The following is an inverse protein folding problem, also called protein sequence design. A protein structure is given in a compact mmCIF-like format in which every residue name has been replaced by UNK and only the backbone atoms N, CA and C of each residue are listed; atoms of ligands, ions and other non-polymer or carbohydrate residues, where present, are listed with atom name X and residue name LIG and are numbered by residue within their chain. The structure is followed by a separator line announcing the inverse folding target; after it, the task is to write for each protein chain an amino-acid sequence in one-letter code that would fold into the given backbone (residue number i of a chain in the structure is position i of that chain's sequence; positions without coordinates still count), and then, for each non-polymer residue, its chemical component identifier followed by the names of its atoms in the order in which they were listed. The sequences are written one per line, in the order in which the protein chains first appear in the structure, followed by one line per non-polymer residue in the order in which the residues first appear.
data_IF_911554615867
#
_entry.id   IF_911554615867
#
_cell.length_a   1.000
_cell.length_b   1.000
_cell.length_c   1.000
_cell.angle_alpha   90.00
_cell.angle_beta   90.00
_cell.angle_gamma   90.00
#
_symmetry.space_group_name_H-M   'P 1'
#
loop_
_entity.id
_entity.type
_entity.pdbx_description
1 polymer ?
#
# COMPACT_ATOMS: atom_id res chain seq x y z
N UNK A 1 -4.20 9.79 9.95
CA UNK A 1 -3.51 10.21 8.60
C UNK A 1 -4.78 11.15 7.70
N UNK A 2 -4.47 11.42 6.71
CA UNK A 2 -5.37 12.06 6.10
C UNK A 2 -4.22 12.49 4.48
N UNK A 3 -5.16 12.61 3.34
CA UNK A 3 -4.31 12.80 2.54
C UNK A 3 -3.64 14.23 2.19
N UNK A 4 -2.42 14.20 1.92
CA UNK A 4 -1.91 15.38 1.52
C UNK A 4 -2.43 16.43 0.66
N UNK A 5 -3.22 15.48 -0.44
CA UNK A 5 -3.44 16.34 -1.66
C UNK A 5 -4.93 16.16 -1.65
N UNK A 6 -6.10 16.91 -1.64
CA UNK A 6 -7.35 16.15 -2.09
C UNK A 6 -7.63 15.47 -3.59
N UNK A 7 -6.83 16.23 -4.73
CA UNK A 7 -6.58 15.43 -5.90
C UNK A 7 -6.29 13.93 -5.83
N UNK A 8 -5.42 13.20 -4.59
CA UNK A 8 -5.31 12.24 -4.07
C UNK A 8 -6.59 11.08 -3.76
N UNK A 9 -7.48 11.89 -3.56
CA UNK A 9 -8.74 11.08 -3.27
C UNK A 9 -9.95 11.31 -4.48
N UNK A 10 -9.77 12.52 -5.04
CA UNK A 10 -10.17 12.82 -6.45
C UNK A 10 -10.36 11.69 -7.68
N UNK A 11 -9.10 11.34 -7.63
CA UNK A 11 -8.49 10.20 -8.54
C UNK A 11 -9.19 8.80 -8.14
N UNK A 12 -9.06 8.99 -7.26
CA UNK A 12 -9.87 7.45 -6.81
C UNK A 12 -11.43 7.06 -7.34
N UNK A 13 -12.15 8.09 -7.52
CA UNK A 13 -13.33 7.87 -8.11
C UNK A 13 -12.99 7.98 -9.81
N UNK A 14 -12.36 8.61 -9.89
CA UNK A 14 -11.87 8.27 -11.31
C UNK A 14 -11.65 6.61 -11.92
N UNK A 15 -10.45 6.16 -11.17
CA UNK A 15 -9.90 5.00 -11.26
C UNK A 15 -10.98 4.05 -11.12
N UNK A 16 -11.77 4.04 -10.32
CA UNK A 16 -13.56 3.15 -9.71
C UNK A 16 -14.36 3.53 -11.30
N UNK A 17 -14.17 4.33 -11.81
CA UNK A 17 -15.49 4.65 -13.10
C UNK A 17 -14.58 3.86 -14.30
N UNK A 18 -13.01 4.48 -14.26
CA UNK A 18 -12.74 3.27 -15.35
C UNK A 18 -12.65 2.26 -15.44
N UNK A 19 -12.50 1.36 -13.71
CA UNK A 19 -12.74 -0.03 -14.20
C UNK A 19 -13.97 -0.42 -14.22
N UNK A 20 -14.87 0.24 -14.12
CA UNK A 20 -16.62 -0.12 -13.88
C UNK A 20 -17.02 -0.82 -12.23
N UNK A 21 -15.78 -0.54 -11.45
CA UNK A 21 -16.26 -0.72 -10.27
C UNK A 21 -17.11 0.08 -9.07
N UNK A 22 -18.00 -0.51 -8.15
CA UNK A 22 -18.90 0.13 -7.84
C UNK A 22 -18.52 0.54 -6.40
N UNK A 23 -18.81 1.60 -5.71
CA UNK A 23 -18.50 2.18 -4.51
C UNK A 23 -18.63 1.69 -3.07
N UNK A 24 -20.15 0.75 -3.60
CA UNK A 24 -20.41 0.32 -2.47
C UNK A 24 -20.06 -1.26 -2.00
N UNK A 25 -19.57 -1.82 -2.83
CA UNK A 25 -18.13 -2.88 -2.43
C UNK A 25 -17.06 -2.25 -1.59
N UNK A 26 -16.69 -1.53 -2.16
CA UNK A 26 -15.58 -0.72 -1.08
C UNK A 26 -15.81 -0.50 -0.16
N UNK A 27 -17.09 0.61 0.12
CA UNK A 27 -17.24 0.63 1.56
C UNK A 27 -18.18 -0.53 2.48
N UNK A 28 -18.73 -1.20 2.06
CA UNK A 28 -19.00 -3.09 2.71
C UNK A 28 -17.69 -3.73 3.39
N UNK A 29 -16.73 -3.59 2.41
CA UNK A 29 -15.78 -4.13 2.55
C UNK A 29 -14.36 -3.36 3.91
N UNK A 30 -14.41 -1.77 3.66
CA UNK A 30 -14.19 -1.27 4.73
C UNK A 30 -14.59 -1.06 6.18
N UNK A 31 -16.30 -1.41 6.15
CA UNK A 31 -16.79 -1.33 7.24
C UNK A 31 -16.90 -2.56 7.93
N UNK A 32 -16.49 -3.55 7.27
CA UNK A 32 -16.20 -5.24 7.72
C UNK A 32 -14.71 -4.94 8.48
N UNK A 33 -13.86 -5.36 7.98
CA UNK A 33 -12.39 -4.80 8.13
C UNK A 33 -12.69 -4.30 9.27
N UNK A 34 -12.67 -2.68 9.41
CA UNK A 34 -12.97 -1.80 10.78
C UNK A 34 -13.91 -2.03 12.12
N UNK A 35 -15.09 -3.04 11.39
CA UNK A 35 -15.41 -4.18 12.51
C UNK A 35 -14.83 -5.08 12.99
N UNK A 36 -14.07 -5.78 12.33
CA UNK A 36 -13.36 -7.06 12.40
C UNK A 36 -11.63 -7.43 13.29
N UNK A 37 -10.97 -6.30 13.16
CA UNK A 37 -9.70 -5.85 13.35
C UNK A 37 -9.73 -5.21 14.68
N UNK A 38 -9.29 -5.64 15.64
CA UNK A 38 -9.15 -5.45 17.03
C UNK A 38 -7.70 -4.91 17.35
N UNK A 39 -6.78 -5.46 16.99
CA UNK A 39 -6.09 -4.78 16.93
C UNK A 39 -5.31 -3.31 17.35
N UNK A 40 -3.61 -3.19 18.05
CA UNK A 40 -3.08 -1.81 18.39
C UNK A 40 -3.01 -1.40 16.53
N UNK A 41 -3.62 0.13 16.87
CA UNK A 41 -2.86 1.15 16.24
C UNK A 41 -1.61 1.55 15.91
N UNK A 42 -1.08 1.20 14.81
CA UNK A 42 0.68 1.45 14.79
C UNK A 42 0.90 3.30 14.97
N UNK A 43 2.56 3.66 15.93
CA UNK A 43 2.51 4.98 16.01
C UNK A 43 3.65 5.04 15.51
N UNK A 44 3.58 4.80 13.83
CA UNK A 44 4.77 5.37 13.29
C UNK A 44 4.48 6.84 12.31
N UNK A 45 5.72 7.48 12.29
CA UNK A 45 5.71 8.84 12.24
C UNK A 45 7.36 9.20 11.82
N UNK A 46 7.31 9.99 10.23
CA UNK A 46 8.67 10.32 9.71
C UNK A 46 8.75 11.83 9.78
N UNK A 47 10.15 12.17 9.91
CA UNK A 47 10.56 13.02 10.03
C UNK A 47 11.25 13.45 8.86
N UNK A 48 12.19 13.06 7.85
CA UNK A 48 12.77 12.65 7.38
C UNK A 48 12.73 11.97 5.64
N UNK A 49 13.49 11.63 5.20
CA UNK A 49 13.59 11.25 3.98
C UNK A 49 13.09 9.36 4.48
N UNK A 50 11.99 8.78 3.49
CA UNK A 50 11.55 7.48 3.36
C UNK A 50 12.11 6.90 2.42
N UNK A 51 12.81 5.86 1.86
CA UNK A 51 12.29 4.88 0.84
C UNK A 51 10.92 4.03 0.82
N UNK A 52 10.56 3.72 -0.19
CA UNK A 52 9.76 3.40 -0.84
C UNK A 52 9.83 2.21 -1.84
N UNK A 53 9.49 1.20 -1.35
CA UNK A 53 9.87 0.21 -2.16
C UNK A 53 8.65 -1.13 -2.47
N UNK A 54 8.47 -0.66 -4.38
CA UNK A 54 7.71 -1.09 -4.99
C UNK A 54 7.76 -2.45 -5.33
N UNK A 55 6.75 -3.34 -6.28
CA UNK A 55 6.69 -4.70 -7.19
C UNK A 55 8.03 -4.69 -7.91
N UNK A 56 9.03 -3.95 -8.09
CA UNK A 56 9.80 -4.63 -9.20
C UNK A 56 11.09 -4.20 -8.61
N UNK A 57 11.60 -4.34 -7.34
CA UNK A 57 12.52 -4.35 -6.62
C UNK A 57 13.39 -5.43 -6.67
N UNK A 58 14.84 -5.50 -6.95
CA UNK A 58 15.66 -6.18 -7.26
C UNK A 58 16.13 -7.10 -5.65
N UNK A 59 16.32 -8.36 -6.00
CA UNK A 59 16.33 -8.97 -4.87
C UNK A 59 17.52 -8.79 -3.83
N UNK A 60 17.28 -8.87 -2.75
CA UNK A 60 19.05 -8.55 -2.30
C UNK A 60 19.21 -6.94 -1.86
N UNK A 61 18.10 -5.86 -1.89
CA UNK A 61 18.04 -4.47 -1.62
C UNK A 61 18.60 -4.11 -0.57
N UNK A 62 19.55 -3.60 -0.93
CA UNK A 62 20.51 -3.13 1.18
C UNK A 62 19.61 -1.40 1.11
N UNK A 63 19.14 -1.39 2.27
CA UNK A 63 18.35 -0.15 2.68
C UNK A 63 18.79 0.85 3.85
N UNK A 64 19.22 2.15 2.99
CA UNK A 64 19.61 3.38 4.04
C UNK A 64 18.92 4.21 5.02
N UNK A 65 17.73 3.97 4.49
CA UNK A 65 16.85 4.71 5.21
C UNK A 65 15.57 4.05 6.11
N UNK A 66 14.42 4.92 6.57
CA UNK A 66 13.44 4.12 7.16
C UNK A 66 12.70 4.11 5.59
N UNK A 67 12.49 2.67 5.80
CA UNK A 67 11.59 1.92 4.70
C UNK A 67 9.81 1.35 4.55
N UNK A 68 9.33 2.12 4.13
CA UNK A 68 8.11 1.23 3.79
C UNK A 68 8.04 0.51 2.29
N UNK A 69 7.24 -0.78 2.71
CA UNK A 69 7.35 -2.20 1.51
C UNK A 69 5.67 -2.10 1.40
N UNK A 70 5.53 -2.09 -0.18
CA UNK A 70 4.83 -2.41 -0.77
C UNK A 70 4.13 -3.89 -1.29
N UNK A 71 3.35 -4.58 -0.10
CA UNK A 71 3.12 -5.78 0.02
C UNK A 71 3.49 -7.10 -0.71
N UNK A 72 3.66 -7.40 -1.44
CA UNK A 72 4.68 -8.40 -1.65
C UNK A 72 6.26 -8.35 -1.92
N UNK A 73 6.09 -6.77 -2.35
CA UNK A 73 7.73 -6.15 -2.52
C UNK A 73 8.83 -6.57 -1.52
N UNK A 74 8.22 -7.10 -0.12
CA UNK A 74 9.06 -7.20 0.87
C UNK A 74 9.79 -8.62 0.56
N UNK A 75 9.16 -9.44 -0.11
CA UNK A 75 10.26 -10.14 -0.99
C UNK A 75 11.96 -10.17 -1.11
N UNK A 76 11.53 -8.95 -1.57
CA UNK A 76 12.93 -8.15 -1.61
C UNK A 76 13.95 -8.12 -0.97
N UNK A 77 13.52 -8.25 0.17
CA UNK A 77 14.35 -7.59 1.15
C UNK A 77 14.71 -8.89 2.22
N UNK A 78 16.27 -8.51 2.40
CA UNK A 78 17.22 -9.92 2.99
C UNK A 78 17.14 -9.15 4.17
N UNK A 79 17.24 -7.89 4.81
CA UNK A 79 17.34 -7.44 6.31
C UNK A 79 16.58 -6.49 6.36
N UNK A 80 15.32 -6.72 7.27
CA UNK A 80 13.98 -6.03 7.78
C UNK A 80 14.26 -5.14 9.03
N UNK A 81 15.79 -4.44 9.19
CA UNK A 81 16.17 -4.12 10.29
C UNK A 81 15.71 -2.22 10.15
N UNK A 82 15.01 -2.49 8.73
CA UNK A 82 14.89 -0.92 8.60
C UNK A 82 13.14 -0.83 7.47
N UNK A 83 12.45 -1.87 7.61
CA UNK A 83 11.39 -1.95 7.42
C UNK A 83 10.53 -1.43 8.57
N UNK A 84 10.11 -0.08 8.02
CA UNK A 84 9.16 0.64 9.25
C UNK A 84 7.45 0.11 9.14
N UNK A 85 7.21 -0.37 7.55
CA UNK A 85 5.68 -0.57 7.92
C UNK A 85 5.39 -0.96 6.61
N UNK A 86 4.66 -1.86 6.53
CA UNK A 86 4.26 -2.34 5.24
C UNK A 86 2.79 -2.21 4.91
N UNK A 87 2.40 -1.98 3.65
CA UNK A 87 0.98 -1.43 3.10
C UNK A 87 1.01 -2.59 1.97
N UNK A 88 -0.14 -2.85 2.70
CA UNK A 88 -1.37 -4.26 1.69
C UNK A 88 -2.46 -4.36 1.79
N UNK A 89 -2.88 -4.85 0.31
CA UNK A 89 -4.55 -5.59 0.95
C UNK A 89 -4.27 -7.22 0.61
N UNK A 90 -3.07 -7.38 0.88
CA UNK A 90 -3.46 -8.90 1.74
C UNK A 90 -2.70 -10.17 0.78
N UNK A 91 -2.94 -9.65 -0.44
CA UNK A 91 -2.56 -10.95 -1.18
C UNK A 91 -0.75 -10.94 -1.39
N UNK A 92 -0.08 -10.24 -0.66
CA UNK A 92 1.65 -10.04 -1.14
C UNK A 92 2.15 -11.66 -0.69
N UNK A 93 1.05 -13.01 -0.09
CA UNK A 93 1.79 -14.59 0.11
C UNK A 93 2.82 -14.75 -1.15
N UNK A 94 3.81 -15.62 -0.60
CA UNK A 94 3.99 -15.68 0.66
C UNK A 94 5.35 -15.20 1.66
N UNK A 95 5.56 -14.05 0.80
CA UNK A 95 6.42 -12.67 1.38
C UNK A 95 5.94 -12.49 2.63
N UNK A 96 4.19 -11.76 2.78
CA UNK A 96 4.27 -11.24 3.92
C UNK A 96 4.09 -11.89 5.07
N UNK A 97 3.83 -12.96 4.98
CA UNK A 97 4.25 -13.82 6.30
C UNK A 97 5.29 -14.09 7.26
N UNK A 98 6.01 -13.59 6.38
CA UNK A 98 7.46 -13.39 6.76
C UNK A 98 7.67 -12.72 7.80
N UNK A 99 7.00 -11.53 7.17
CA UNK A 99 7.03 -9.89 7.66
C UNK A 99 6.43 -9.89 9.03
N UNK A 100 4.90 -10.20 9.19
CA UNK A 100 4.65 -10.09 10.06
C UNK A 100 4.86 -11.05 11.35
N UNK A 101 5.21 -12.16 10.77
CA UNK A 101 6.11 -13.08 12.13
C UNK A 101 7.20 -12.31 13.19
N UNK A 102 8.27 -10.93 11.89
CA UNK A 102 8.54 -10.12 12.76
C UNK A 102 7.94 -9.00 13.59
N UNK A 103 6.77 -9.27 13.85
CA UNK A 103 5.78 -7.86 13.87
C UNK A 103 5.81 -6.43 13.37
N UNK A 104 6.10 -6.32 12.42
CA UNK A 104 6.81 -5.24 11.55
C UNK A 104 4.82 -4.72 11.15
N UNK A 105 5.09 -3.05 11.80
CA UNK A 105 3.69 -2.93 11.42
C UNK A 105 2.90 -3.11 10.26
N UNK A 106 1.77 -2.99 10.03
CA UNK A 106 0.97 -2.63 8.69
C UNK A 106 0.05 -1.99 8.64
N UNK A 107 -0.19 -1.50 7.58
CA UNK A 107 -0.98 -0.91 6.87
C UNK A 107 -2.27 -1.62 5.69
N UNK A 108 -2.93 -2.02 6.78
CA UNK A 108 -4.05 -2.77 5.64
C UNK A 108 -4.86 -2.06 5.07
N UNK A 109 -4.91 -2.59 3.74
CA UNK A 109 -5.70 -1.67 2.66
C UNK A 109 -7.68 -2.63 2.85
N UNK A 110 -8.74 -1.90 2.42
CA UNK A 110 -9.98 -2.30 1.85
C UNK A 110 -10.75 -2.20 0.78
N UNK A 111 -10.79 -3.02 0.33
CA UNK A 111 -12.01 -2.57 -1.08
C UNK A 111 -12.55 -3.71 -1.36
N UNK A 112 -13.27 -3.40 -2.73
CA UNK A 112 -14.47 -4.55 -2.90
C UNK A 112 -14.16 -5.98 -3.07
N UNK A 113 -12.86 -6.08 -3.43
CA UNK A 113 -12.90 -7.52 -4.04
C UNK A 113 -11.94 -7.97 -3.37
N UNK A 114 -11.03 -7.68 -2.04
CA UNK A 114 -9.95 -8.30 -0.92
C UNK A 114 -10.49 -8.81 0.55
N UNK A 115 -11.77 -8.91 0.77
CA UNK A 115 -12.57 -9.70 2.07
C UNK A 115 -11.76 -10.97 2.22
N UNK A 116 -11.33 -11.88 1.44
CA UNK A 116 -11.02 -13.08 1.58
C UNK A 116 -9.47 -12.70 2.17
N UNK A 117 -8.91 -11.66 1.77
CA UNK A 117 -7.41 -11.56 1.09
C UNK A 117 -7.01 -10.82 2.67
N UNK A 118 -7.65 -9.90 3.25
CA UNK A 118 -7.54 -9.37 4.27
C UNK A 118 -7.99 -10.00 5.69
N UNK A 119 -9.03 -10.55 5.21
CA UNK A 119 -9.37 -11.78 6.61
C UNK A 119 -9.02 -13.13 6.72
N UNK A 120 -7.90 -13.37 5.80
CA UNK A 120 -6.87 -14.59 5.69
C UNK A 120 -5.63 -13.37 6.85
N UNK A 121 -5.39 -12.39 6.32
CA UNK A 121 -4.45 -11.45 7.23
C UNK A 121 -4.76 -11.63 8.24
N UNK A 122 -5.89 -11.12 9.14
CA UNK A 122 -6.86 -10.91 10.48
C UNK A 122 -6.46 -12.54 11.03
N UNK A 123 -6.35 -13.57 10.43
CA UNK A 123 -6.90 -15.09 11.10
C UNK A 123 -5.18 -15.48 11.12
N UNK A 124 -4.04 -15.19 10.70
CA UNK A 124 -2.78 -15.65 10.82
C UNK A 124 -2.03 -14.39 11.92
N UNK A 125 -2.40 -13.29 12.06
CA UNK A 125 -1.27 -12.22 13.16
C UNK A 125 -2.33 -12.26 14.69
N UNK A 126 -1.74 -12.10 15.62
CA UNK A 126 -1.64 -11.86 16.77
C UNK A 126 -2.63 -10.64 17.04
N UNK A 127 -3.10 -10.99 18.50
CA UNK A 127 -3.70 -9.47 19.02
C UNK A 127 -2.59 -8.42 19.36
N UNK A 128 -1.80 -8.58 19.06
CA UNK A 128 -0.46 -7.45 19.50
C UNK A 128 0.19 -6.75 18.32
N UNK A 129 0.06 -7.68 16.84
CA UNK A 129 0.27 -6.97 15.96
C UNK A 129 -0.56 -5.68 15.74
N UNK A 130 0.66 -4.39 15.45
CA UNK A 130 -0.16 -2.93 15.24
C UNK A 130 -0.41 -3.25 13.41
N UNK A 131 -1.92 -2.41 13.70
CA UNK A 131 -2.75 -2.63 12.44
C UNK A 131 -3.30 -0.65 12.63
N UNK A 132 -3.00 -0.85 10.84
CA UNK A 132 -3.17 0.52 10.55
C UNK A 132 -4.21 0.69 9.33
N UNK A 133 -5.43 0.63 9.55
CA UNK A 133 -6.42 0.39 8.44
C UNK A 133 -6.82 1.53 7.69
N UNK A 134 -6.88 1.49 6.13
CA UNK A 134 -6.67 1.84 5.23
C UNK A 134 -8.35 1.91 4.54
N UNK A 135 -8.79 2.61 3.89
CA UNK A 135 -9.90 2.64 2.67
C UNK A 135 -9.96 3.53 1.39
N UNK A 136 -10.68 3.14 0.13
CA UNK A 136 -10.42 4.31 -0.79
C UNK A 136 -11.86 5.03 -0.96
N UNK A 137 -12.88 4.98 0.07
CA UNK A 137 -13.96 5.44 0.10
C UNK A 137 -14.14 7.10 -0.01
N UNK A 138 -14.91 8.03 -0.43
CA UNK A 138 -14.79 9.51 -0.43
C UNK A 138 -15.68 10.08 1.08
N UNK A 139 -16.32 9.19 1.70
CA UNK A 139 -16.78 9.63 3.36
C UNK A 139 -16.28 9.11 4.10
N UNK A 140 -15.66 9.45 5.78
CA UNK A 140 -15.41 9.41 6.59
C UNK A 140 -15.74 7.47 7.26
N UNK A 141 -14.74 7.19 7.63
CA UNK A 141 -15.02 5.90 8.00
C UNK A 141 -14.57 5.67 9.53
N UNK A 142 -14.87 5.81 10.38
CA UNK A 142 -14.28 5.49 12.21
C UNK A 142 -13.33 4.62 12.48
N UNK A 143 -11.88 4.95 12.77
CA UNK A 143 -10.95 4.26 12.81
C UNK A 143 -10.19 3.42 11.55
N UNK A 144 -10.91 4.64 10.45
CA UNK A 144 -9.83 4.02 8.85
C UNK A 144 -9.18 5.30 8.78
N UNK A 145 -8.65 4.98 7.62
CA UNK A 145 -7.70 6.41 6.92
C UNK A 145 -8.10 6.16 5.37
N UNK A 146 -7.88 7.62 4.52
CA UNK A 146 -7.84 7.91 3.19
C UNK A 146 -6.55 8.68 3.10
N UNK A 147 -5.29 7.53 2.66
CA UNK A 147 -4.41 8.77 2.51
C UNK A 147 -4.20 9.06 1.09
N UNK A 148 -5.14 8.27 0.17
CA UNK A 148 -5.05 8.36 -1.33
C UNK A 148 -4.43 7.11 -1.43
N UNK A 149 -3.90 7.16 -3.22
CA UNK A 149 -3.31 6.47 -3.67
C UNK A 149 -4.34 4.89 -4.29
N UNK A 150 -3.70 4.24 -5.01
CA UNK A 150 -4.36 3.07 -5.67
C UNK A 150 -3.65 1.73 -5.70
N UNK A 151 -2.43 1.41 -6.04
CA UNK A 151 -2.03 0.21 -6.01
C UNK A 151 -1.14 0.42 -4.93
N UNK A 152 -0.52 -0.50 -4.15
CA UNK A 152 0.41 -0.91 -3.18
C UNK A 152 1.51 0.01 -2.96
N UNK A 153 1.76 0.24 -4.00
CA UNK A 153 3.30 1.15 -4.31
C UNK A 153 3.05 2.71 -3.94
N UNK A 154 1.84 3.28 -5.24
CA UNK A 154 1.51 4.55 -5.11
C UNK A 154 0.78 4.86 -3.35
N UNK A 155 0.15 3.99 -2.62
CA UNK A 155 -0.48 4.24 -1.65
C UNK A 155 0.25 4.41 -0.44
N UNK A 156 1.78 3.23 -0.81
CA UNK A 156 2.48 3.61 0.33
C UNK A 156 3.53 4.57 0.49
N UNK A 157 3.21 5.15 -0.68
CA UNK A 157 3.99 7.13 -1.16
C UNK A 157 3.04 8.03 -0.15
N UNK A 158 1.72 7.73 -0.67
CA UNK A 158 0.42 8.05 -0.17
C UNK A 158 0.72 8.38 1.46
N UNK A 159 0.76 7.57 2.15
CA UNK A 159 0.94 6.91 3.49
C UNK A 159 2.07 7.49 4.28
N UNK A 160 3.32 7.65 3.14
CA UNK A 160 5.01 7.97 3.71
C UNK A 160 4.09 9.43 4.08
N UNK A 161 4.12 10.25 2.90
CA UNK A 161 3.85 11.47 3.00
C UNK A 161 2.97 11.92 4.51
N UNK A 162 2.24 11.03 4.49
CA UNK A 162 0.85 11.56 5.23
C UNK A 162 0.81 11.20 6.78
N UNK A 163 2.31 10.44 7.04
CA UNK A 163 3.08 9.88 7.99
C UNK A 163 3.82 11.01 8.24
N UNK A 164 4.36 12.07 7.62
CA UNK A 164 5.34 12.87 7.70
C UNK A 164 6.32 12.84 6.98
N UNK A 165 6.82 11.88 6.44
CA UNK A 165 7.92 12.26 5.48
C UNK A 165 8.34 13.61 4.86
N UNK A 166 9.28 13.79 4.63
CA UNK A 166 9.89 15.11 4.08
C UNK A 166 10.27 14.68 2.72
N UNK A 167 10.55 13.76 2.25
CA UNK A 167 10.98 13.29 0.64
C UNK A 167 11.14 11.97 0.82
N UNK A 168 10.51 10.95 -0.19
CA UNK A 168 10.35 9.79 -0.52
C UNK A 168 11.43 9.42 -2.25
N UNK A 169 12.31 8.74 -1.50
CA UNK A 169 13.24 7.47 -2.46
C UNK A 169 12.05 6.54 -3.23
N UNK A 170 11.90 6.48 -4.36
CA UNK A 170 11.25 5.26 -5.13
C UNK A 170 12.64 4.30 -5.66
N UNK A 171 11.97 3.20 -5.14
CA UNK A 171 12.65 1.81 -5.42
C UNK A 171 12.17 0.90 -6.11
N UNK A 172 11.91 -0.29 -6.96
CA UNK A 172 11.44 -0.87 -7.45
C UNK A 172 10.20 -0.46 -8.39
N UNK A 173 9.54 0.72 -8.80
CA UNK A 173 8.68 1.15 -9.63
C UNK A 173 9.22 1.07 -10.74
N UNK A 174 8.36 0.36 -11.73
CA UNK A 174 8.15 0.58 -13.03
C UNK A 174 6.61 1.37 -13.71
N UNK A 175 6.83 1.92 -14.50
CA UNK A 175 5.78 1.73 -15.69
C UNK A 175 5.54 1.24 -16.61
N UNK A 176 5.98 0.08 -17.31
CA UNK A 176 6.29 -0.34 -18.34
C UNK A 176 6.49 -2.34 -18.45
N UNK A 177 6.66 -2.35 -16.81
CA UNK A 177 6.97 -4.02 -16.71
C UNK A 177 6.25 -4.23 -15.55
N UNK A 178 5.62 -5.29 -15.46
CA UNK A 178 5.14 -5.96 -14.18
C UNK A 178 6.46 -6.66 -13.57
N UNK A 179 6.21 -5.90 -11.93
CA UNK A 179 6.92 -6.24 -11.25
C UNK A 179 7.18 -7.76 -10.99
N UNK A 180 8.26 -7.85 -10.55
CA UNK A 180 8.36 -9.45 -10.00
C UNK A 180 7.69 -9.91 -8.70
N UNK A 181 7.63 -8.88 -7.94
CA UNK A 181 6.64 -9.44 -6.75
C UNK A 181 5.09 -8.59 -6.53
N UNK A 182 4.62 -9.12 -7.84
CA UNK A 182 3.11 -8.41 -8.34
C UNK A 182 2.41 -9.62 -8.13
N UNK A 183 1.48 -9.69 -7.43
CA UNK A 183 -0.04 -11.10 -7.75
C UNK A 183 -0.42 -11.53 -9.11
N UNK A 184 -0.33 -12.31 -9.36
CA UNK A 184 -0.37 -12.93 -11.00
C UNK A 184 -2.01 -12.99 -11.39
N UNK A 185 -2.41 -12.70 -12.66
CA UNK A 185 -3.83 -13.14 -13.07
C UNK A 185 -3.99 -12.53 -14.55
N UNK A 186 -3.57 -10.92 -14.89
CA UNK A 186 -4.05 -10.52 -15.87
C UNK A 186 -2.67 -9.28 -16.37
N UNK A 187 -2.19 -9.42 -17.30
CA UNK A 187 -0.94 -8.67 -17.95
C UNK A 187 -1.87 -7.10 -18.36
N UNK A 188 -2.71 -6.83 -18.61
CA UNK A 188 -3.80 -6.00 -19.54
C UNK A 188 -3.91 -4.83 -18.09
N UNK A 189 -4.49 -5.93 -17.71
CA UNK A 189 -5.44 -4.70 -16.57
C UNK A 189 -4.14 -4.46 -15.67
N UNK A 190 -2.79 -5.18 -14.94
CA UNK A 190 -1.78 -4.68 -14.66
C UNK A 190 -1.05 -3.35 -15.42
N UNK A 191 -0.85 -3.26 -16.72
CA UNK A 191 -0.69 -2.43 -17.24
C UNK A 191 -1.31 -0.77 -17.47
N UNK A 192 -2.33 -1.13 -17.11
CA UNK A 192 -3.27 -0.30 -16.92
C UNK A 192 -3.43 0.63 -15.56
N UNK A 193 -3.42 -0.28 -14.37
CA UNK A 193 -2.88 -0.18 -12.97
C UNK A 193 -2.08 0.97 -12.77
N UNK A 194 -0.54 0.45 -13.45
CA UNK A 194 0.76 1.26 -13.65
C UNK A 194 0.43 2.48 -14.22
N UNK A 195 -0.48 2.89 -15.27
CA UNK A 195 -0.65 4.16 -15.58
C UNK A 195 -1.77 5.16 -14.81
N UNK A 196 -2.45 4.79 -13.94
CA UNK A 196 -3.13 5.01 -12.75
C UNK A 196 -2.07 5.37 -11.76
N UNK A 197 -1.43 4.44 -11.15
CA UNK A 197 0.10 5.01 -10.18
C UNK A 197 1.03 5.90 -10.85
N UNK A 198 1.43 5.84 -11.83
CA UNK A 198 2.19 6.97 -12.63
C UNK A 198 1.34 8.07 -12.53
N UNK A 199 -0.28 8.23 -12.60
CA UNK A 199 -0.83 9.53 -12.56
C UNK A 199 -0.82 10.16 -11.23
N UNK A 200 -1.07 9.02 -10.14
CA UNK A 200 -1.16 9.41 -8.75
C UNK A 200 0.74 9.64 -8.17
N UNK A 201 1.35 8.93 -8.76
CA UNK A 201 2.56 9.82 -8.76
C UNK A 201 3.18 11.10 -8.53
N UNK A 202 2.90 11.28 -10.04
CA UNK A 202 2.56 12.93 -10.52
C UNK A 202 1.86 13.86 -10.03
N UNK A 203 0.76 13.26 -8.84
CA UNK A 203 0.30 14.36 -8.33
C UNK A 203 1.03 15.15 -6.96
N UNK A 204 2.06 13.83 -6.62
CA UNK A 204 2.82 14.17 -5.45
C UNK A 204 4.16 14.86 -5.82
N UNK A 205 4.27 15.24 -7.00
CA UNK A 205 5.39 15.49 -7.99
C UNK A 205 6.60 14.54 -8.14
N UNK A 206 6.01 13.27 -7.82
CA UNK A 206 7.24 12.17 -7.94
C UNK A 206 7.23 11.59 -9.67
N UNK A 207 8.17 11.23 -10.21
CA UNK A 207 8.69 10.52 -11.44
C UNK A 207 8.99 9.24 -10.96
N UNK A 208 8.71 8.31 -12.23
CA UNK A 208 9.50 7.17 -12.11
C UNK A 208 10.59 7.31 -13.01
N UNK A 209 11.30 7.14 -12.77
CA UNK A 209 12.13 7.39 -14.62
C UNK A 209 12.14 5.63 -14.91
N UNK A 210 11.64 5.99 -16.61
CA UNK A 210 11.91 4.94 -17.15
C UNK A 210 13.22 4.46 -17.64
N UNK A 211 14.04 4.04 -16.17
CA UNK A 211 15.45 3.72 -16.98
C UNK A 211 15.50 2.35 -18.16
N UNK A 212 15.88 2.49 -19.03
CA UNK A 212 16.06 1.47 -20.16
C UNK A 212 17.42 0.43 -19.99
#
# INVERSE_FOLDING_TARGET
MEAVDERLILIQNEIRKSFGWDLESDLISAKSLASNCKNPTASVMFDSKVTVVGAAAEFGLELSNPTIVADGAIGAITDLSKVALIVTDGDGSPHLERALNQGIPICLHAHGDNIDAWQNVLSIIDEQQEVILTHQTPGKIEGMHNPGGFTDGDRAVCVAFALGAKEVELVGFSTEDVGRWSGVTDKKRKLIKLKWMKRVLRLLSLRVDDEK
#
